data_IF_927384609800
#
_entry.id   IF_927384609800
#
_cell.length_a   1.000
_cell.length_b   1.000
_cell.length_c   1.000
_cell.angle_alpha   90.00
_cell.angle_beta   90.00
_cell.angle_gamma   90.00
#
_symmetry.space_group_name_H-M   'P 1'
#
loop_
_entity.id
_entity.type
_entity.pdbx_description
1 polymer ?
#
# COMPACT_ATOMS: atom_id res chain seq x y z
N UNK A 1 -10.45 -28.92 18.93
CA UNK A 1 -11.20 -27.23 18.09
C UNK A 1 -10.45 -26.36 18.29
N UNK A 2 -8.69 -26.17 17.25
CA UNK A 2 -8.21 -24.89 17.16
C UNK A 2 -8.43 -23.85 16.96
N UNK A 3 -8.05 -22.87 17.88
CA UNK A 3 -8.32 -21.19 17.62
C UNK A 3 -6.77 -21.44 16.42
N UNK A 4 -7.80 -21.60 15.10
CA UNK A 4 -6.74 -21.34 13.84
C UNK A 4 -7.09 -19.61 13.78
N UNK A 5 -6.42 -19.48 13.57
CA UNK A 5 -5.65 -17.91 13.52
C UNK A 5 -6.08 -17.48 11.76
N UNK A 6 -7.71 -17.42 11.70
CA UNK A 6 -7.71 -17.28 10.82
C UNK A 6 -8.28 -15.79 10.84
N UNK A 7 -6.99 -14.87 10.68
CA UNK A 7 -6.84 -13.55 9.82
C UNK A 7 -7.42 -14.29 8.70
N UNK A 8 -8.41 -13.80 8.31
CA UNK A 8 -9.34 -14.02 7.07
C UNK A 8 -8.20 -13.06 5.96
N UNK A 9 -8.02 -14.02 5.09
CA UNK A 9 -6.95 -13.51 4.31
C UNK A 9 -7.66 -12.12 3.49
N UNK A 10 -9.13 -12.08 3.07
CA UNK A 10 -10.10 -11.25 2.86
C UNK A 10 -9.51 -9.80 3.62
N UNK A 11 -9.73 -10.07 4.86
CA UNK A 11 -9.09 -9.17 5.87
C UNK A 11 -8.08 -7.96 5.30
N UNK A 12 -7.05 -8.87 5.50
CA UNK A 12 -5.41 -8.29 5.29
C UNK A 12 -5.85 -7.65 3.92
N UNK A 13 -5.81 -8.15 2.82
CA UNK A 13 -6.19 -7.77 1.78
C UNK A 13 -7.22 -6.55 1.72
N UNK A 14 -8.45 -6.57 2.12
CA UNK A 14 -8.89 -5.15 2.43
C UNK A 14 -8.65 -3.73 3.03
N UNK A 15 -7.46 -4.55 4.35
CA UNK A 15 -6.73 -3.46 4.82
C UNK A 15 -5.54 -2.86 3.32
N UNK A 16 -5.37 -3.31 3.17
CA UNK A 16 -3.83 -3.39 1.91
C UNK A 16 -5.11 -2.34 1.24
N UNK A 17 -6.32 -2.80 0.82
CA UNK A 17 -7.00 -1.81 -0.38
C UNK A 17 -6.99 -0.28 0.45
N UNK A 18 -7.77 -0.84 1.79
CA UNK A 18 -7.69 0.78 2.58
C UNK A 18 -6.69 1.42 2.68
N UNK A 19 -5.16 0.73 2.79
CA UNK A 19 -4.25 1.62 2.67
C UNK A 19 -3.51 2.01 1.52
N UNK A 20 -3.67 1.54 0.50
CA UNK A 20 -3.31 2.14 -0.71
C UNK A 20 -4.04 3.25 -1.14
N UNK A 21 -5.72 3.37 -0.83
CA UNK A 21 -6.35 4.37 -0.98
C UNK A 21 -5.88 5.55 -0.20
N UNK A 22 -5.71 5.10 1.02
CA UNK A 22 -5.16 6.15 1.91
C UNK A 22 -4.12 7.11 1.62
N UNK A 23 -3.36 6.23 0.97
CA UNK A 23 -1.74 6.58 0.19
C UNK A 23 -2.30 7.56 -1.09
N UNK A 24 -3.11 7.06 -1.54
CA UNK A 24 -3.57 8.03 -2.89
C UNK A 24 -4.09 8.95 -2.46
N UNK A 25 -4.73 9.72 -1.27
CA UNK A 25 -5.32 10.28 -0.77
C UNK A 25 -4.42 11.44 -0.55
N UNK A 26 -3.76 10.96 0.49
CA UNK A 26 -2.52 11.79 0.85
C UNK A 26 -1.77 12.10 -0.38
N UNK A 27 -1.42 11.41 -1.38
CA UNK A 27 -0.66 12.00 -2.90
C UNK A 27 -1.19 13.27 -3.29
N UNK A 28 -2.70 13.28 -3.55
CA UNK A 28 -3.47 13.43 -3.90
C UNK A 28 -3.61 15.57 -3.30
N UNK A 29 -3.56 14.97 -1.65
CA UNK A 29 -3.30 16.46 -0.93
C UNK A 29 -2.41 16.88 -1.11
N UNK A 30 -1.56 16.23 -1.38
CA UNK A 30 0.10 17.17 -1.74
C UNK A 30 0.26 17.62 -3.13
N UNK A 31 -0.28 16.82 -3.90
CA UNK A 31 -0.69 17.99 -5.39
C UNK A 31 -1.08 18.97 -5.73
N UNK A 32 -2.66 18.89 -4.29
CA UNK A 32 -3.00 20.46 -4.39
C UNK A 32 -2.17 21.57 -3.30
N UNK A 33 -1.25 20.68 -2.05
CA UNK A 33 -0.52 21.93 -1.37
C UNK A 33 0.79 22.24 -2.60
N UNK A 34 1.10 21.22 -3.03
CA UNK A 34 2.18 22.01 -4.49
C UNK A 34 2.01 22.83 -5.23
N UNK A 35 0.53 22.50 -5.63
CA UNK A 35 0.24 23.88 -6.38
C UNK A 35 0.09 25.20 -5.82
N UNK A 36 -0.45 25.09 -4.59
CA UNK A 36 -1.09 26.14 -4.31
C UNK A 36 0.38 26.90 -3.50
N UNK A 37 1.59 26.26 -2.90
CA UNK A 37 2.67 26.55 -2.73
C UNK A 37 3.88 26.97 -3.84
N UNK A 38 3.52 26.31 -4.86
CA UNK A 38 4.20 26.66 -6.46
C UNK A 38 3.73 28.14 -6.75
N UNK A 39 2.39 28.18 -6.63
CA UNK A 39 2.07 29.89 -7.25
C UNK A 39 2.28 30.99 -5.82
N UNK A 40 2.74 30.52 -4.75
CA UNK A 40 3.51 31.05 -3.92
C UNK A 40 4.78 31.50 -4.08
N UNK A 41 5.29 30.15 -4.67
CA UNK A 41 6.96 30.18 -4.40
C UNK A 41 7.44 30.72 -5.68
N UNK A 42 6.64 30.79 -6.74
CA UNK A 42 7.33 31.81 -7.94
C UNK A 42 7.94 33.50 -7.58
N UNK A 43 7.32 33.75 -6.44
CA UNK A 43 8.01 34.93 -5.65
C UNK A 43 9.11 34.92 -4.69
N UNK A 44 9.15 33.27 -4.35
CA UNK A 44 10.54 33.16 -3.16
C UNK A 44 12.04 32.82 -4.06
N UNK A 45 12.89 34.10 -4.30
CA UNK A 45 13.98 33.84 -4.81
C UNK A 45 14.73 33.34 -3.62
N UNK A 46 16.02 32.12 -4.00
CA UNK A 46 17.16 32.05 -3.44
C UNK A 46 17.05 30.95 -2.42
N UNK A 47 17.43 31.03 -1.06
CA UNK A 47 16.68 29.29 -0.33
C UNK A 47 15.72 29.04 -0.17
N UNK A 48 14.57 29.49 -0.48
CA UNK A 48 13.52 29.26 0.36
C UNK A 48 12.61 28.55 -0.83
N UNK A 49 13.00 28.83 -2.18
CA UNK A 49 12.56 27.91 -3.56
C UNK A 49 13.59 26.80 -3.29
N UNK A 50 14.61 26.92 -3.10
CA UNK A 50 15.92 25.86 -3.14
C UNK A 50 15.10 24.60 -1.90
N UNK A 51 14.88 25.23 -0.66
CA UNK A 51 14.45 24.15 0.30
C UNK A 51 12.96 23.73 0.08
N UNK A 52 11.88 24.41 -0.69
CA UNK A 52 10.67 23.99 -1.00
C UNK A 52 11.43 22.98 -2.41
N UNK A 53 11.68 22.86 -2.86
CA UNK A 53 11.90 22.25 -3.70
C UNK A 53 12.66 20.67 -4.05
N UNK A 54 13.80 20.99 -2.55
CA UNK A 54 14.26 19.79 -1.94
C UNK A 54 12.82 19.00 -1.30
N UNK A 55 12.22 19.64 -0.48
CA UNK A 55 10.84 18.82 0.33
C UNK A 55 10.26 18.11 -0.65
N UNK A 56 10.05 18.84 -2.09
CA UNK A 56 8.79 18.52 -2.92
C UNK A 56 9.53 16.43 -3.23
N UNK A 57 11.06 16.95 -3.86
CA UNK A 57 11.67 15.62 -4.26
C UNK A 57 11.52 14.81 -2.77
N UNK A 58 12.05 15.12 -1.99
CA UNK A 58 12.19 13.85 -0.78
C UNK A 58 10.58 13.28 -0.40
N UNK A 59 9.40 14.18 -0.37
CA UNK A 59 8.01 13.74 -0.37
C UNK A 59 7.44 12.98 -1.43
N UNK A 60 7.88 13.00 -2.75
CA UNK A 60 7.86 12.04 -3.97
C UNK A 60 8.41 11.03 -3.59
N UNK A 61 9.17 10.97 -3.50
CA UNK A 61 10.28 9.82 -2.82
C UNK A 61 10.00 8.96 -1.89
N UNK A 62 9.19 9.22 -1.23
CA UNK A 62 8.70 8.89 0.03
C UNK A 62 7.20 8.12 -0.42
N UNK A 63 6.54 8.90 -1.03
CA UNK A 63 5.30 8.18 -1.71
C UNK A 63 5.09 7.51 -2.71
N UNK A 64 6.15 7.40 -3.54
CA UNK A 64 6.76 6.41 -4.52
C UNK A 64 7.13 4.90 -3.48
N UNK A 65 7.76 5.35 -2.54
CA UNK A 65 8.51 4.12 -2.02
C UNK A 65 7.63 3.61 -1.24
N UNK A 66 6.83 4.16 -0.70
CA UNK A 66 5.45 3.36 -0.01
C UNK A 66 4.49 3.01 -0.58
N UNK A 67 4.25 3.37 -1.56
CA UNK A 67 3.50 3.06 -2.62
C UNK A 67 3.91 1.70 -3.09
N UNK A 68 5.25 1.47 -3.51
CA UNK A 68 5.67 0.14 -3.80
C UNK A 68 5.75 -0.50 -2.85
N UNK A 69 6.12 -0.42 -1.77
CA UNK A 69 6.07 -1.33 -0.22
C UNK A 69 4.59 -1.83 -0.49
N UNK A 70 3.25 -1.32 -0.24
CA UNK A 70 2.04 -1.32 -0.19
C UNK A 70 1.14 -2.05 -1.26
N UNK A 71 1.57 -1.83 -2.16
CA UNK A 71 1.44 -3.03 -3.70
C UNK A 71 2.13 -4.29 -3.42
N UNK A 72 3.70 -4.25 -3.08
CA UNK A 72 4.35 -5.42 -3.12
C UNK A 72 3.55 -6.09 -1.65
N UNK A 73 3.50 -5.47 -0.40
CA UNK A 73 2.29 -6.36 0.20
C UNK A 73 1.27 -7.20 0.53
N UNK A 74 0.49 -6.37 -0.88
CA UNK A 74 -0.62 -6.58 -1.18
C UNK A 74 -0.06 -7.50 -2.13
N UNK A 75 0.95 -8.13 -3.12
CA UNK A 75 0.89 -9.23 -3.95
C UNK A 75 1.54 -10.80 -2.82
N UNK A 76 2.29 -10.03 -2.10
CA UNK A 76 2.91 -11.35 -1.27
C UNK A 76 1.40 -12.10 -0.14
N UNK A 77 0.46 -10.95 -0.15
CA UNK A 77 -0.68 -11.65 0.86
C UNK A 77 -1.51 -12.24 -0.15
N UNK A 78 -1.76 -11.97 -1.65
CA UNK A 78 -2.53 -12.76 -2.51
C UNK A 78 -2.28 -14.04 -2.76
N UNK A 79 -0.55 -14.06 -2.78
CA UNK A 79 -0.16 -15.15 -3.14
C UNK A 79 -0.19 -16.05 -1.78
N UNK A 80 -0.10 -15.58 -0.72
CA UNK A 80 -0.04 -16.88 0.51
C UNK A 80 -1.43 -16.93 0.75
N UNK A 81 -2.54 -16.21 0.27
CA UNK A 81 -4.19 -16.77 0.29
C UNK A 81 -3.99 -17.90 -0.71
N UNK A 82 -3.53 -17.77 -1.87
CA UNK A 82 -3.83 -18.74 -2.91
C UNK A 82 -3.56 -20.08 -2.67
N UNK A 83 -1.81 -19.67 -1.78
CA UNK A 83 -1.34 -21.52 -1.50
C UNK A 83 -1.97 -22.06 -0.24
N UNK A 84 -2.82 -20.90 0.62
CA UNK A 84 -3.64 -21.60 1.66
C UNK A 84 -5.23 -22.06 0.97
N UNK A 85 -5.30 -21.84 0.15
CA UNK A 85 -6.48 -21.82 -0.50
C UNK A 85 -6.26 -23.81 -1.35
N UNK A 86 -5.09 -23.51 -1.76
CA UNK A 86 -4.31 -25.04 -2.56
C UNK A 86 -4.56 -25.94 -1.76
N UNK A 87 -3.33 -25.70 -0.54
CA UNK A 87 -3.34 -26.35 0.79
C UNK A 87 -4.72 -27.00 1.19
N UNK A 88 -5.61 -26.48 1.30
CA UNK A 88 -6.84 -26.63 1.94
C UNK A 88 -7.45 -27.71 1.00
N UNK A 89 -7.70 -26.89 -0.34
CA UNK A 89 -8.40 -28.43 -1.32
C UNK A 89 -7.53 -29.37 -1.50
N UNK A 90 -6.07 -29.84 -1.23
CA UNK A 90 -5.38 -30.91 -1.11
C UNK A 90 -5.55 -31.70 0.29
N UNK A 91 -6.12 -30.70 1.10
CA UNK A 91 -6.21 -31.27 2.23
C UNK A 91 -7.29 -32.11 2.44
N UNK A 92 -8.69 -31.57 1.37
CA UNK A 92 -10.09 -31.62 1.78
C UNK A 92 -10.10 -33.02 0.65
N UNK A 93 -9.22 -32.82 -0.65
CA UNK A 93 -9.21 -34.27 -1.73
C UNK A 93 -9.01 -35.13 -1.13
N UNK A 94 -7.88 -35.20 -0.18
CA UNK A 94 -7.10 -36.62 0.06
C UNK A 94 -8.21 -37.10 1.20
N UNK A 95 -8.98 -35.97 2.05
CA UNK A 95 -9.93 -37.02 3.52
C UNK A 95 -11.08 -37.54 2.70
N UNK A 96 -11.39 -36.66 1.47
CA UNK A 96 -12.61 -37.51 1.07
C UNK A 96 -12.24 -38.43 0.20
N UNK A 97 -11.08 -38.86 -0.69
CA UNK A 97 -10.38 -39.85 -1.14
C UNK A 97 -10.07 -41.05 -0.72
N UNK A 98 -10.01 -40.75 1.00
CA UNK A 98 -9.30 -42.21 1.92
C UNK A 98 -11.21 -42.41 2.50
N UNK A 99 -11.79 -42.54 2.11
CA UNK A 99 -13.46 -42.90 2.25
C UNK A 99 -13.82 -44.19 1.76
#
# INVERSE_FOLDING_TARGET
MGDRLEVSVAVLLDAAGRTDLAIERASEDLVVVARDLSTATACWPGAAGAAYSTLLSGWEAADSTLSTDVKDLARKLQASARDYAEAEARTEARIRGTG
#
